data_IF_803529772880
#
_entry.id   IF_803529772880
#
_cell.length_a   1.000
_cell.length_b   1.000
_cell.length_c   1.000
_cell.angle_alpha   90.00
_cell.angle_beta   90.00
_cell.angle_gamma   90.00
#
_symmetry.space_group_name_H-M   'P 1'
#
loop_
_entity.id
_entity.type
_entity.pdbx_description
1 polymer ?
#
# COMPACT_ATOMS: atom_id res chain seq x y z
N UNK A 1 -8.66 -3.45 16.56
CA UNK A 1 -8.36 -5.14 16.04
C UNK A 1 -7.78 -5.05 14.90
N UNK A 2 -6.57 -5.95 14.85
CA UNK A 2 -5.88 -6.01 13.30
C UNK A 2 -6.46 -6.60 11.97
N UNK A 3 -6.81 -5.94 11.05
CA UNK A 3 -7.52 -6.42 9.66
C UNK A 3 -6.43 -7.20 9.07
N UNK A 4 -5.25 -6.75 8.49
CA UNK A 4 -3.93 -7.41 8.83
C UNK A 4 -2.93 -7.69 9.49
N UNK A 5 -2.86 -9.17 9.69
CA UNK A 5 -1.98 -9.71 10.48
C UNK A 5 -0.69 -10.36 9.89
N UNK A 6 0.43 -9.52 10.28
CA UNK A 6 1.65 -9.87 9.23
C UNK A 6 1.70 -11.77 8.98
N UNK A 7 1.33 -11.93 8.28
CA UNK A 7 1.66 -13.49 7.50
C UNK A 7 2.56 -14.17 7.01
N UNK A 8 3.96 -14.07 7.10
CA UNK A 8 5.41 -14.22 6.66
C UNK A 8 4.63 -15.38 5.55
N UNK A 9 4.00 -16.54 5.28
CA UNK A 9 4.01 -17.14 4.20
C UNK A 9 3.02 -16.51 3.47
N UNK A 10 2.07 -16.04 3.47
CA UNK A 10 1.29 -14.52 2.80
C UNK A 10 1.81 -13.67 1.90
N UNK A 11 2.37 -12.57 2.63
CA UNK A 11 2.88 -11.06 2.19
C UNK A 11 4.53 -10.91 2.27
N UNK A 12 5.74 -12.30 2.57
CA UNK A 12 6.66 -11.98 2.33
C UNK A 12 6.74 -12.06 1.09
N UNK A 13 8.13 -11.17 0.14
CA UNK A 13 8.56 -11.42 -1.27
C UNK A 13 9.53 -12.14 -1.26
N UNK A 14 10.39 -12.68 -0.19
CA UNK A 14 11.82 -12.72 -0.06
C UNK A 14 12.72 -11.71 0.17
N UNK A 15 12.55 -10.63 0.57
CA UNK A 15 13.32 -9.60 0.63
C UNK A 15 12.87 -8.64 1.71
N UNK A 16 14.23 -8.66 2.46
CA UNK A 16 13.84 -8.14 4.24
C UNK A 16 13.55 -6.55 3.96
N UNK A 17 13.66 -6.06 3.27
CA UNK A 17 13.73 -4.33 3.21
C UNK A 17 12.70 -3.93 2.29
N UNK A 18 11.90 -5.03 1.68
CA UNK A 18 10.41 -4.99 1.15
C UNK A 18 9.35 -5.52 2.04
N UNK A 19 10.00 -6.52 2.82
CA UNK A 19 9.06 -7.39 4.00
C UNK A 19 8.79 -6.28 5.11
N UNK A 20 9.75 -5.60 5.06
CA UNK A 20 9.71 -4.52 6.25
C UNK A 20 8.75 -3.10 5.99
N UNK A 21 8.91 -2.82 4.86
CA UNK A 21 7.94 -2.16 4.11
C UNK A 21 6.76 -2.30 4.06
N UNK A 22 6.39 -3.78 3.71
CA UNK A 22 4.96 -4.29 3.72
C UNK A 22 4.14 -4.49 5.03
N UNK A 23 4.97 -4.48 6.22
CA UNK A 23 4.17 -4.79 7.41
C UNK A 23 3.79 -2.75 8.30
N UNK A 24 5.06 -2.57 7.67
CA UNK A 24 4.30 -0.80 8.02
C UNK A 24 3.47 -0.07 7.32
N UNK A 25 3.09 -0.44 5.91
CA UNK A 25 1.97 -0.11 5.20
C UNK A 25 1.14 -0.53 5.50
N UNK A 26 1.02 -2.08 5.42
CA UNK A 26 -0.25 -3.02 6.66
C UNK A 26 -0.99 -2.41 8.12
N UNK A 27 0.66 -1.80 8.67
CA UNK A 27 0.18 -0.95 10.38
C UNK A 27 -0.33 -0.09 9.87
N UNK A 28 -0.24 0.81 8.95
CA UNK A 28 -0.81 2.32 8.33
C UNK A 28 -2.44 2.01 7.94
N UNK A 29 -2.63 0.62 7.15
CA UNK A 29 -3.89 0.79 6.81
C UNK A 29 -4.92 -0.29 7.77
N UNK A 30 -4.15 -0.33 8.52
CA UNK A 30 -4.85 -1.20 9.60
C UNK A 30 -5.43 -0.24 10.64
N UNK A 31 -4.44 1.35 10.95
CA UNK A 31 -4.88 2.49 11.61
C UNK A 31 -6.31 2.94 10.85
N UNK A 32 -5.40 2.89 9.71
CA UNK A 32 -6.75 3.37 8.93
C UNK A 32 -8.35 3.09 8.85
N UNK A 33 -8.17 1.96 8.32
CA UNK A 33 -9.85 0.78 9.07
C UNK A 33 -10.13 0.75 10.57
N UNK A 34 -9.38 1.20 10.94
CA UNK A 34 -9.83 1.05 13.17
C UNK A 34 -10.27 2.78 12.71
N UNK A 35 -10.10 3.69 12.13
CA UNK A 35 -10.32 5.14 12.31
C UNK A 35 -11.63 4.96 11.92
N UNK A 36 -11.70 4.42 10.88
CA UNK A 36 -13.06 4.89 10.09
C UNK A 36 -14.02 3.81 10.80
N UNK A 37 -13.99 2.57 11.13
CA UNK A 37 -14.64 1.66 11.70
C UNK A 37 -15.20 1.72 13.03
N UNK A 38 -14.44 2.46 14.17
CA UNK A 38 -14.78 3.05 15.08
C UNK A 38 -15.95 4.50 15.17
N UNK A 39 -15.99 4.71 13.99
CA UNK A 39 -16.61 6.11 13.96
C UNK A 39 -16.22 7.29 14.85
N UNK A 40 -14.83 7.39 14.29
CA UNK A 40 -14.53 8.29 14.76
C UNK A 40 -14.09 9.50 13.78
N UNK A 41 -15.11 10.83 13.68
CA UNK A 41 -15.22 11.70 13.42
C UNK A 41 -14.01 12.66 13.04
N UNK A 42 -12.80 12.19 13.39
CA UNK A 42 -12.06 13.40 13.62
C UNK A 42 -11.37 12.81 12.25
N UNK A 43 -11.66 14.42 11.50
CA UNK A 43 -11.43 14.38 9.93
C UNK A 43 -9.83 14.60 9.79
N UNK A 44 -9.51 15.10 11.04
CA UNK A 44 -7.83 15.68 11.06
C UNK A 44 -6.94 14.62 11.34
N UNK A 45 -7.53 13.87 12.24
CA UNK A 45 -6.28 12.17 12.32
C UNK A 45 -6.81 11.25 10.95
N UNK A 46 -7.46 11.46 10.26
CA UNK A 46 -7.65 10.61 9.39
C UNK A 46 -6.71 11.18 8.30
N UNK A 47 -6.61 12.57 7.78
CA UNK A 47 -6.21 12.89 7.22
C UNK A 47 -4.98 12.79 7.30
N UNK A 48 -4.20 12.88 8.45
CA UNK A 48 -2.81 12.08 8.82
C UNK A 48 -2.61 10.81 8.11
N UNK A 49 -3.18 9.89 8.59
CA UNK A 49 -3.09 8.70 8.11
C UNK A 49 -2.70 8.68 7.18
N UNK A 50 -3.37 9.36 5.88
CA UNK A 50 -3.63 9.39 4.70
C UNK A 50 -2.65 10.04 3.70
N UNK A 51 -2.04 10.90 4.72
CA UNK A 51 -0.42 11.64 4.16
C UNK A 51 0.76 10.80 4.96
N UNK A 52 0.03 10.67 5.54
CA UNK A 52 1.63 9.11 5.95
C UNK A 52 1.22 7.63 5.17
N UNK A 53 0.34 7.11 4.78
CA UNK A 53 0.04 6.65 4.24
C UNK A 53 0.44 7.11 2.64
N UNK A 54 0.39 7.89 2.09
CA UNK A 54 0.50 7.92 0.64
C UNK A 54 2.20 8.52 0.88
N UNK A 55 2.73 8.92 1.26
CA UNK A 55 4.41 9.03 1.55
C UNK A 55 5.11 8.19 1.89
N UNK A 56 4.84 7.05 2.82
CA UNK A 56 4.93 5.68 2.80
C UNK A 56 4.93 4.76 1.68
N UNK A 57 4.00 4.58 0.87
CA UNK A 57 3.55 4.49 -0.14
C UNK A 57 4.50 4.70 -1.27
N UNK A 58 4.76 6.22 -1.86
CA UNK A 58 5.56 6.42 -2.70
C UNK A 58 7.25 6.18 -2.27
N UNK A 59 7.91 5.86 -1.13
CA UNK A 59 9.26 5.13 -0.94
C UNK A 59 9.34 4.02 -0.88
N UNK A 60 7.80 3.46 -0.80
CA UNK A 60 7.99 1.97 -1.17
C UNK A 60 8.15 1.29 -2.26
N UNK A 61 7.36 1.86 -3.13
CA UNK A 61 7.59 2.19 -4.59
C UNK A 61 9.06 1.84 -4.87
N UNK A 62 9.27 3.41 -4.65
CA UNK A 62 10.63 3.47 -4.88
C UNK A 62 11.78 2.61 -5.30
N UNK A 63 11.50 2.24 -3.52
CA UNK A 63 12.44 0.80 -3.38
C UNK A 63 12.20 -0.83 -4.25
N UNK A 64 10.88 -0.64 -4.21
CA UNK A 64 10.65 -1.66 -4.88
C UNK A 64 11.15 -1.44 -6.29
N UNK A 65 10.55 -0.97 -7.20
CA UNK A 65 11.27 -0.66 -8.63
C UNK A 65 12.57 -0.63 -8.62
N UNK A 66 13.42 -0.06 -7.95
CA UNK A 66 14.71 -0.21 -7.93
C UNK A 66 14.81 -1.65 -7.94
N UNK A 67 14.16 -2.51 -7.17
CA UNK A 67 14.70 -3.90 -7.05
C UNK A 67 14.61 -4.65 -8.17
N UNK A 68 13.35 -4.52 -8.84
CA UNK A 68 13.00 -4.88 -9.51
C UNK A 68 13.66 -4.41 -11.11
N UNK A 69 14.02 -3.63 -11.22
CA UNK A 69 15.04 -2.70 -12.41
C UNK A 69 16.47 -3.63 -12.27
N UNK A 70 16.78 -3.81 -11.04
CA UNK A 70 17.64 -4.60 -10.81
C UNK A 70 18.02 -5.97 -10.76
N UNK A 71 17.38 -6.75 -11.31
CA UNK A 71 17.00 -8.15 -11.44
C UNK A 71 15.98 -8.58 -13.07
N UNK A 72 16.35 -7.26 -13.48
CA UNK A 72 15.12 -7.26 -15.00
C UNK A 72 13.78 -7.86 -15.27
N UNK A 73 13.18 -7.60 -13.99
CA UNK A 73 12.02 -7.51 -13.82
C UNK A 73 10.97 -7.50 -15.17
N UNK A 74 10.67 -8.61 -15.69
CA UNK A 74 10.01 -8.70 -17.65
C UNK A 74 8.38 -7.36 -17.17
N UNK A 75 8.20 -7.30 -15.95
CA UNK A 75 6.67 -6.52 -16.07
C UNK A 75 6.77 -5.50 -15.44
N UNK A 76 8.05 -4.51 -15.02
CA UNK A 76 8.48 -3.28 -14.37
C UNK A 76 7.50 -2.45 -15.12
N UNK A 77 6.99 -2.52 -16.23
CA UNK A 77 5.91 -1.32 -16.73
C UNK A 77 5.10 -1.00 -15.78
N UNK A 78 4.45 -2.37 -16.02
CA UNK A 78 3.10 -2.77 -15.79
C UNK A 78 2.55 -2.06 -14.03
N UNK A 79 3.95 -2.92 -13.38
CA UNK A 79 4.34 -2.35 -12.11
C UNK A 79 4.00 -1.31 -11.48
N UNK A 80 5.10 -0.17 -12.40
CA UNK A 80 5.04 1.57 -12.45
C UNK A 80 3.64 1.79 -13.02
N UNK A 81 3.27 1.75 -13.75
CA UNK A 81 1.82 2.13 -14.02
C UNK A 81 0.58 1.88 -12.80
N UNK A 82 0.68 0.64 -11.79
CA UNK A 82 0.18 0.22 -10.64
C UNK A 82 0.71 1.14 -9.58
N UNK A 83 1.21 1.57 -9.37
CA UNK A 83 2.07 2.76 -8.45
C UNK A 83 1.69 3.83 -8.73
N UNK A 84 1.66 4.26 -10.22
CA UNK A 84 0.95 5.78 -10.57
C UNK A 84 -0.35 5.97 -10.21
N UNK A 85 -0.56 5.47 -10.62
CA UNK A 85 -2.70 5.01 -10.28
C UNK A 85 -2.61 4.99 -9.26
N UNK A 86 -2.40 4.41 -8.00
CA UNK A 86 -2.78 4.49 -7.12
C UNK A 86 -2.24 5.72 -6.35
N UNK A 87 -1.05 6.04 -6.39
CA UNK A 87 -1.00 7.80 -5.89
C UNK A 87 -2.08 8.47 -6.28
N UNK A 88 -2.53 9.02 -7.98
CA UNK A 88 -2.68 9.42 -8.31
C UNK A 88 -4.16 9.61 -7.48
N UNK A 89 -4.73 8.33 -7.34
CA UNK A 89 -6.29 8.07 -6.78
C UNK A 89 -6.35 8.13 -5.24
N UNK A 90 -5.01 7.83 -4.47
CA UNK A 90 -4.91 8.48 -3.49
C UNK A 90 -5.03 9.71 -3.16
N UNK A 91 -4.22 10.80 -3.75
CA UNK A 91 -4.04 12.34 -4.09
C UNK A 91 -5.84 12.97 -4.09
N UNK A 92 -6.28 11.89 -5.55
CA UNK A 92 -7.12 12.89 -5.35
C UNK A 92 -8.53 12.28 -4.56
N UNK A 93 -8.54 11.49 -3.85
CA UNK A 93 -9.48 11.02 -3.07
C UNK A 93 -9.14 11.98 -1.32
N UNK A 94 -7.93 12.51 -0.96
CA UNK A 94 -7.34 13.51 -0.44
C UNK A 94 -8.07 14.44 -0.44
N UNK A 95 -7.83 14.83 -1.44
CA UNK A 95 -8.25 16.57 -2.68
C UNK A 95 -9.75 17.12 -1.95
N UNK A 96 -10.58 15.71 -2.20
CA UNK A 96 -11.91 15.53 -2.07
C UNK A 96 -12.09 15.57 -0.82
N UNK A 97 -11.67 15.19 0.59
CA UNK A 97 -11.56 15.13 2.25
C UNK A 97 -11.54 16.50 2.25
N UNK A 98 -10.73 17.57 1.65
CA UNK A 98 -10.41 18.59 1.92
C UNK A 98 -11.61 19.64 1.50
N UNK A 99 -12.41 19.15 0.52
CA UNK A 99 -13.70 19.77 -0.27
C UNK A 99 -14.78 19.54 0.48
N UNK A 100 -14.87 18.33 1.62
CA UNK A 100 -16.04 17.86 2.33
C UNK A 100 -17.16 16.72 1.19
N UNK A 101 -16.37 16.23 0.32
CA UNK A 101 -17.03 15.59 -0.68
C UNK A 101 -17.25 14.04 -0.53
N UNK A 102 -15.83 13.44 0.56
CA UNK A 102 -15.76 12.06 0.47
C UNK A 102 -16.79 11.39 1.21
N UNK A 103 -16.70 9.93 0.83
CA UNK A 103 -17.26 8.96 1.32
C UNK A 103 -16.24 7.90 1.55
N UNK A 104 -16.17 8.08 3.03
CA UNK A 104 -14.81 7.38 4.33
C UNK A 104 -14.77 6.46 3.71
N UNK A 105 -16.18 5.22 3.64
CA UNK A 105 -16.18 3.75 3.51
C UNK A 105 -16.09 3.65 2.14
N UNK A 106 -15.72 4.12 0.97
CA UNK A 106 -16.10 4.39 -0.22
C UNK A 106 -13.63 4.10 -0.24
N UNK A 107 -13.33 5.17 0.30
CA UNK A 107 -11.66 5.33 0.08
C UNK A 107 -11.14 4.12 0.81
N UNK A 108 -11.72 3.85 2.31
CA UNK A 108 -11.38 2.70 2.88
C UNK A 108 -11.47 1.18 2.35
N UNK A 109 -12.68 1.19 1.41
CA UNK A 109 -12.59 -0.57 1.04
C UNK A 109 -11.82 0.18 -0.61
N UNK A 110 -11.38 1.30 -1.16
CA UNK A 110 -10.46 1.54 -1.73
C UNK A 110 -8.91 1.23 -1.77
N UNK A 111 -8.82 1.84 -0.57
CA UNK A 111 -7.31 1.57 0.15
C UNK A 111 -6.65 0.36 0.40
N UNK A 112 -7.90 -0.75 1.10
CA UNK A 112 -8.03 -2.20 1.88
C UNK A 112 -7.62 -2.68 0.72
N UNK A 113 -8.55 -2.69 -0.78
CA UNK A 113 -8.50 -3.89 -1.58
C UNK A 113 -7.38 -3.60 -2.57
N UNK A 114 -6.92 -2.64 -2.77
CA UNK A 114 -5.72 -1.69 -3.62
C UNK A 114 -4.51 -2.70 -2.84
N UNK A 115 -3.97 -2.13 -1.57
CA UNK A 115 -3.14 -3.21 -0.69
C UNK A 115 -3.17 -4.52 -0.09
N UNK A 116 -4.06 -5.08 -0.70
CA UNK A 116 -4.67 -6.51 -0.35
C UNK A 116 -4.26 -7.40 -1.44
N UNK A 117 -4.95 -6.68 -2.89
CA UNK A 117 -4.34 -7.27 -4.05
C UNK A 117 -2.70 -7.15 -4.35
N UNK A 118 -2.76 -5.91 -4.40
CA UNK A 118 -0.95 -5.61 -4.80
C UNK A 118 0.36 -6.06 -4.29
N UNK A 119 0.15 -6.46 -2.60
CA UNK A 119 0.88 -7.27 -2.00
C UNK A 119 0.69 -8.49 -2.13
N UNK A 120 -0.41 -8.96 -2.52
CA UNK A 120 -0.78 -11.05 -2.25
C UNK A 120 -0.98 -11.18 -4.10
N UNK A 121 -0.65 -10.36 -5.33
CA UNK A 121 -0.55 -11.04 -5.98
C UNK A 121 0.49 -10.28 -7.11
N UNK A 122 0.94 -8.75 -7.26
CA UNK A 122 1.15 -8.30 -7.88
C UNK A 122 3.01 -8.53 -7.27
N UNK A 123 3.10 -8.22 -6.39
CA UNK A 123 4.72 -8.31 -5.97
C UNK A 123 4.50 -9.98 -5.42
N UNK A 124 4.06 -10.41 -5.47
CA UNK A 124 4.22 -12.11 -5.29
C UNK A 124 4.17 -12.85 -6.23
N UNK A 125 4.17 -12.07 -8.14
CA UNK A 125 5.07 -12.20 -9.03
C UNK A 125 6.39 -12.40 -9.43
N UNK A 126 7.40 -11.15 -8.57
CA UNK A 126 7.86 -11.41 -8.67
C UNK A 126 9.19 -12.15 -7.59
N UNK A 127 8.34 -12.24 -6.68
CA UNK A 127 9.10 -13.41 -5.58
C UNK A 127 10.29 -14.24 -5.97
N UNK A 128 9.73 -15.46 -6.66
CA UNK A 128 10.74 -16.13 -7.55
C UNK A 128 11.69 -15.68 -8.32
N UNK A 129 12.15 -14.81 -8.41
CA UNK A 129 12.98 -14.39 -9.30
C UNK A 129 14.42 -13.36 -7.94
N UNK A 130 13.42 -13.02 -7.02
CA UNK A 130 14.26 -12.47 -5.84
C UNK A 130 14.45 -14.00 -4.94
N UNK A 131 14.33 -14.56 -4.86
CA UNK A 131 14.50 -16.04 -4.21
C UNK A 131 15.91 -16.73 -5.10
N UNK A 132 16.11 -16.51 -6.25
CA UNK A 132 16.98 -17.21 -7.10
C UNK A 132 18.28 -16.25 -6.97
N UNK A 133 17.94 -15.42 -6.66
CA UNK A 133 19.44 -13.90 -6.49
C UNK A 133 20.37 -14.42 -5.48
N UNK A 134 20.14 -15.87 -4.95
CA UNK A 134 20.94 -15.79 -3.39
C UNK A 134 21.75 -17.01 -4.10
#
# INVERSE_FOLDING_TARGET
MNYFVWDVEKYSVGHADLDQQHQQLLEIVNRLIEHVVLGKSDDFALTEILLELNSYAARHFETEERVLMAIDYPLIHEQKEAHGNYIAKLSQCMMQLEQGGVDFMRLLEFVRKWWEHHILTDDMAFKPLLEKGV
#
